data_IF_344619077357
#
_entry.id   IF_344619077357
#
_cell.length_a   1.000
_cell.length_b   1.000
_cell.length_c   1.000
_cell.angle_alpha   90.00
_cell.angle_beta   90.00
_cell.angle_gamma   90.00
#
_symmetry.space_group_name_H-M   'P 1'
#
loop_
_entity.id
_entity.type
_entity.pdbx_description
1 polymer ?
#
# COMPACT_ATOMS: atom_id res chain seq x y z
N UNK A 1 5.27 0.62 46.73
CA UNK A 1 4.97 1.19 45.59
C UNK A 1 6.08 0.60 44.73
N UNK A 2 5.51 -0.63 43.94
CA UNK A 2 5.50 -1.19 42.77
C UNK A 2 4.86 -1.88 42.11
N UNK A 3 4.04 -0.84 41.24
CA UNK A 3 2.98 -1.17 40.41
C UNK A 3 2.54 0.01 39.13
N UNK A 4 2.86 0.73 38.77
CA UNK A 4 2.89 1.99 38.04
C UNK A 4 3.84 1.88 36.57
N UNK A 5 4.80 1.14 37.25
CA UNK A 5 5.48 1.33 35.59
C UNK A 5 5.28 -0.15 34.93
N UNK A 6 4.79 -0.70 34.66
CA UNK A 6 4.19 -2.12 33.61
C UNK A 6 3.25 -1.67 32.89
N UNK A 7 2.14 -0.98 33.32
CA UNK A 7 0.82 -0.32 32.31
C UNK A 7 1.20 0.65 31.34
N UNK A 8 2.45 1.64 31.13
CA UNK A 8 2.58 2.16 30.69
C UNK A 8 3.48 1.51 28.88
N UNK A 9 3.86 0.65 29.00
CA UNK A 9 4.11 0.45 27.77
C UNK A 9 3.65 -0.85 26.88
N UNK A 10 2.45 -0.73 27.44
CA UNK A 10 0.92 -2.01 26.73
C UNK A 10 0.58 -0.67 25.45
N UNK A 11 0.37 0.33 26.25
CA UNK A 11 -0.44 0.88 25.51
C UNK A 11 0.05 2.11 24.50
N UNK A 12 1.37 1.80 24.88
CA UNK A 12 1.77 2.74 23.38
C UNK A 12 2.42 2.21 22.33
N UNK A 13 2.57 0.44 22.34
CA UNK A 13 2.83 -0.64 21.51
C UNK A 13 1.40 -0.80 20.39
N UNK A 14 0.13 -0.44 21.40
CA UNK A 14 -1.09 -0.47 20.41
C UNK A 14 -1.39 0.91 19.72
N UNK A 15 -0.45 2.24 20.05
CA UNK A 15 -0.53 3.41 19.34
C UNK A 15 0.05 3.15 18.03
N UNK A 16 1.31 1.89 17.67
CA UNK A 16 2.28 1.99 16.17
C UNK A 16 1.50 1.62 15.50
N UNK A 17 0.63 0.28 16.15
CA UNK A 17 -0.19 -0.41 14.03
C UNK A 17 -1.22 0.74 13.87
N UNK A 18 -1.74 1.35 14.35
CA UNK A 18 -2.52 1.97 13.13
C UNK A 18 -1.80 3.05 12.11
N UNK A 19 -0.37 3.74 12.74
CA UNK A 19 0.19 4.70 12.32
C UNK A 19 1.40 3.28 11.15
N UNK A 20 1.61 2.56 11.31
CA UNK A 20 2.63 1.11 10.34
C UNK A 20 1.34 0.53 9.82
N UNK A 21 0.01 0.95 9.80
CA UNK A 21 -1.29 0.30 8.60
C UNK A 21 -1.49 1.38 7.94
N UNK A 22 -1.78 2.29 8.40
CA UNK A 22 -1.47 3.86 7.50
C UNK A 22 -0.51 4.08 6.72
N UNK A 23 0.92 3.82 6.98
CA UNK A 23 2.17 4.08 6.64
C UNK A 23 1.75 3.31 5.09
N UNK A 24 1.79 1.60 5.11
CA UNK A 24 1.95 0.78 4.54
C UNK A 24 0.69 0.87 3.65
N UNK A 25 -0.59 1.60 3.96
CA UNK A 25 -1.64 2.38 2.79
C UNK A 25 -0.78 3.04 1.99
N UNK A 26 -0.12 3.87 2.84
CA UNK A 26 -0.32 5.03 1.76
C UNK A 26 1.25 4.88 0.79
N UNK A 27 2.05 3.53 1.35
CA UNK A 27 2.77 3.08 0.40
C UNK A 27 2.39 2.76 -1.11
N UNK A 28 1.19 1.26 -0.71
CA UNK A 28 0.87 0.84 -1.81
C UNK A 28 -0.19 1.83 -2.26
N UNK A 29 -0.34 2.71 -2.02
CA UNK A 29 -1.24 3.54 -2.81
C UNK A 29 -0.34 4.53 -3.87
N UNK A 30 0.23 4.66 -3.20
CA UNK A 30 1.57 5.27 -3.98
C UNK A 30 2.29 4.52 -4.86
N UNK A 31 2.45 3.08 -4.83
CA UNK A 31 2.71 2.33 -5.78
C UNK A 31 1.68 1.96 -6.87
N UNK A 32 0.35 1.98 -6.68
CA UNK A 32 -0.62 1.95 -7.79
C UNK A 32 -0.84 3.39 -8.11
N UNK A 33 -0.04 4.38 -8.11
CA UNK A 33 -0.17 5.21 -9.14
C UNK A 33 0.67 5.70 -10.05
N UNK A 34 2.05 5.08 -9.54
CA UNK A 34 3.27 5.21 -10.40
C UNK A 34 3.07 3.62 -11.37
N UNK A 35 2.77 2.83 -11.20
CA UNK A 35 1.68 1.73 -12.12
C UNK A 35 1.10 2.39 -13.11
N UNK A 36 -0.01 2.93 -12.05
CA UNK A 36 -0.81 3.88 -13.30
C UNK A 36 -0.51 4.26 -14.01
N UNK A 37 0.27 5.44 -13.96
CA UNK A 37 0.76 6.43 -14.81
C UNK A 37 2.25 5.58 -15.70
N UNK A 38 2.64 4.48 -15.07
CA UNK A 38 3.68 3.83 -16.08
C UNK A 38 2.59 2.87 -16.89
N UNK A 39 1.28 2.27 -16.39
CA UNK A 39 0.41 2.01 -17.67
C UNK A 39 -0.38 2.98 -18.80
N UNK A 40 -0.43 3.95 -18.56
CA UNK A 40 -0.83 5.66 -19.32
C UNK A 40 0.39 5.56 -20.34
N UNK A 41 1.84 5.52 -19.76
CA UNK A 41 2.71 6.24 -20.33
C UNK A 41 3.00 4.93 -21.69
N UNK A 42 2.75 4.14 -21.10
CA UNK A 42 2.83 2.77 -22.46
C UNK A 42 1.67 2.31 -23.34
N UNK A 43 0.36 3.20 -22.92
CA UNK A 43 -0.92 2.46 -23.61
C UNK A 43 -0.61 3.99 -25.03
N UNK A 44 0.17 4.79 -24.46
CA UNK A 44 0.20 6.00 -25.17
C UNK A 44 1.43 5.91 -26.28
N UNK A 45 1.92 4.74 -26.22
CA UNK A 45 3.41 4.84 -27.32
C UNK A 45 2.80 4.30 -28.08
N UNK A 46 3.81 5.07 -29.49
CA UNK A 46 3.09 4.18 -30.97
C UNK A 46 2.97 2.69 -31.46
N UNK A 47 3.87 2.40 -30.89
CA UNK A 47 3.87 1.01 -30.60
C UNK A 47 3.61 0.25 -29.02
N UNK A 48 2.94 -0.07 -28.33
CA UNK A 48 2.73 -0.45 -27.44
C UNK A 48 3.55 -1.93 -27.09
N UNK A 49 3.90 -2.01 -25.97
CA UNK A 49 4.45 -3.69 -25.32
C UNK A 49 3.32 -4.31 -25.12
N UNK A 50 2.25 -4.92 -25.81
CA UNK A 50 1.35 -6.10 -24.79
C UNK A 50 1.85 -6.74 -23.88
N UNK A 51 2.77 -7.67 -23.93
CA UNK A 51 3.16 -7.86 -22.66
C UNK A 51 4.02 -7.13 -21.56
N UNK A 52 3.69 -6.08 -21.84
CA UNK A 52 4.49 -4.94 -20.86
C UNK A 52 2.77 -4.78 -20.16
N UNK A 53 1.97 -4.54 -21.37
CA UNK A 53 0.43 -4.09 -20.42
C UNK A 53 -0.34 -4.71 -19.56
N UNK A 54 0.26 -6.01 -20.63
CA UNK A 54 -1.01 -7.51 -19.50
C UNK A 54 0.24 -7.65 -17.88
N UNK A 55 1.31 -7.16 -17.79
CA UNK A 55 2.46 -7.32 -16.58
C UNK A 55 1.69 -5.72 -15.45
N UNK A 56 1.53 -5.23 -16.14
CA UNK A 56 0.93 -3.70 -15.38
C UNK A 56 -0.26 -3.61 -14.64
N UNK A 57 -1.34 -4.26 -15.76
CA UNK A 57 -2.29 -4.86 -15.98
C UNK A 57 -2.72 -5.46 -14.30
N UNK A 58 -1.99 -6.69 -14.35
CA UNK A 58 -1.82 -7.67 -13.48
C UNK A 58 -1.25 -7.08 -11.88
N UNK A 59 -0.56 -5.85 -11.99
CA UNK A 59 0.16 -5.47 -10.91
C UNK A 59 -1.09 -4.62 -10.26
N UNK A 60 -0.92 -3.88 -10.78
CA UNK A 60 -2.51 -2.92 -10.55
C UNK A 60 -3.79 -4.02 -9.88
N UNK A 61 -3.85 -4.63 -10.50
CA UNK A 61 -4.91 -5.43 -10.44
C UNK A 61 -4.57 -6.07 -8.56
N UNK A 62 -3.32 -6.61 -8.59
CA UNK A 62 -2.45 -6.94 -6.85
C UNK A 62 -2.79 -5.96 -5.80
N UNK A 63 -1.91 -4.73 -6.37
CA UNK A 63 -2.13 -3.35 -5.33
C UNK A 63 -3.98 -3.31 -5.23
N UNK A 64 -4.69 -3.56 -6.00
CA UNK A 64 -6.19 -3.22 -5.95
C UNK A 64 -6.22 -4.18 -4.45
N UNK A 65 -6.13 -5.37 -4.69
CA UNK A 65 -6.42 -6.40 -3.76
C UNK A 65 -5.41 -6.46 -2.22
N UNK A 66 -4.30 -5.52 -2.41
CA UNK A 66 -3.39 -5.50 -1.47
C UNK A 66 -4.81 -4.33 -0.46
N UNK A 67 -4.60 -3.48 -1.23
CA UNK A 67 -5.83 -2.21 -0.62
C UNK A 67 -6.79 -2.52 0.07
N UNK A 68 -7.67 -3.88 -0.48
CA UNK A 68 -8.75 -3.97 0.35
C UNK A 68 -8.32 -4.92 1.71
N UNK A 69 -7.16 -5.27 2.12
CA UNK A 69 -6.55 -6.04 2.95
C UNK A 69 -7.04 -4.43 4.43
N UNK A 70 -6.67 -3.02 3.83
CA UNK A 70 -6.57 -1.68 4.98
C UNK A 70 -7.86 -1.10 4.71
N UNK A 71 -9.02 -1.91 4.50
CA UNK A 71 -10.75 -0.98 3.97
C UNK A 71 -11.10 -0.11 5.44
N UNK A 72 -10.02 0.19 6.57
CA UNK A 72 -10.30 0.45 7.75
C UNK A 72 -9.65 1.91 8.08
N UNK A 73 -8.51 1.80 7.30
CA UNK A 73 -8.04 3.04 7.31
C UNK A 73 -8.38 4.64 6.65
#
# INVERSE_FOLDING_TARGET
MKDVAKKTNIYQSAQEVPMLRKALFNIIRQEQREVEDELEREERRSVPDSSRLVGLRQEMTSLRRELEHYQDV
#
